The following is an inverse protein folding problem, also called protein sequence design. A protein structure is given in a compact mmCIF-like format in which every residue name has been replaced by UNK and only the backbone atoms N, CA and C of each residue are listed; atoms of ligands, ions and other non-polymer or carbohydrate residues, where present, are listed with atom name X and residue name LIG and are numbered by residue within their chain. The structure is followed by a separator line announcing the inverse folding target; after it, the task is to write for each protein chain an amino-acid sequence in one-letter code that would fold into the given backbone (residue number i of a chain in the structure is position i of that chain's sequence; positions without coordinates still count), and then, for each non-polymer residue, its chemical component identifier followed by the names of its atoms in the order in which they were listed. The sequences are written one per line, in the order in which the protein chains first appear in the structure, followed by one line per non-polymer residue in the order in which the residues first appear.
data_IF_139414125278
#
_entry.id   IF_139414125278
#
_cell.length_a   1.000
_cell.length_b   1.000
_cell.length_c   1.000
_cell.angle_alpha   90.00
_cell.angle_beta   90.00
_cell.angle_gamma   90.00
#
_symmetry.space_group_name_H-M   'P 1'
#
loop_
_entity.id
_entity.type
_entity.pdbx_description
1 polymer ?
#
# COMPACT_ATOMS: atom_id res chain seq x y z
N UNK A 1 5.65 8.52 14.40
CA UNK A 1 5.76 9.52 12.56
C UNK A 1 4.77 10.22 12.76
N UNK A 2 5.14 11.27 12.30
CA UNK A 2 3.93 12.12 12.07
C UNK A 2 3.51 12.20 10.70
N UNK A 3 2.67 11.40 10.84
CA UNK A 3 1.62 10.75 9.43
C UNK A 3 0.94 11.56 9.10
N UNK A 4 0.26 12.79 10.03
CA UNK A 4 -0.54 13.71 9.25
C UNK A 4 0.14 14.71 8.84
N UNK A 5 1.48 15.12 8.79
CA UNK A 5 2.34 16.31 7.98
C UNK A 5 3.10 15.27 6.67
N UNK A 6 3.44 14.18 6.86
CA UNK A 6 4.03 13.52 5.66
C UNK A 6 2.47 13.75 4.79
N UNK A 7 0.77 13.47 5.00
CA UNK A 7 0.18 13.31 3.89
C UNK A 7 0.07 14.88 3.92
N UNK A 8 0.13 15.83 4.32
CA UNK A 8 -0.40 17.51 3.91
C UNK A 8 0.82 17.76 2.92
N UNK A 9 1.85 17.33 2.93
CA UNK A 9 3.04 17.82 2.36
C UNK A 9 2.78 16.54 0.95
N UNK A 10 2.34 15.57 1.00
CA UNK A 10 2.27 14.56 -0.32
C UNK A 10 1.00 15.17 -1.13
N UNK A 11 -0.18 15.49 -0.50
CA UNK A 11 -1.42 16.13 -0.86
C UNK A 11 -0.70 17.96 -1.64
N UNK A 12 -0.24 18.35 -0.81
CA UNK A 12 0.73 19.84 -1.45
C UNK A 12 1.54 19.28 -2.78
N UNK A 13 2.17 18.61 -3.12
CA UNK A 13 2.74 18.29 -3.99
C UNK A 13 2.28 17.30 -5.06
N UNK A 14 1.38 17.00 -4.55
CA UNK A 14 0.25 16.44 -5.81
C UNK A 14 -0.86 17.40 -6.50
N UNK A 15 -1.33 18.11 -5.61
CA UNK A 15 -2.06 18.81 -6.46
C UNK A 15 -0.96 20.18 -7.45
N UNK A 16 0.17 20.09 -6.44
CA UNK A 16 0.78 21.25 -7.23
C UNK A 16 1.34 20.66 -8.64
N UNK A 17 0.81 19.27 -8.88
CA UNK A 17 1.78 18.90 -10.06
C UNK A 17 0.56 18.06 -11.12
N UNK A 18 -0.77 18.77 -10.26
CA UNK A 18 -1.83 18.53 -11.21
C UNK A 18 -2.26 16.71 -11.06
N UNK A 19 -2.12 16.44 -10.19
CA UNK A 19 -2.42 14.99 -9.39
C UNK A 19 -3.65 14.79 -8.25
N UNK A 20 -4.66 14.40 -9.13
CA UNK A 20 -5.74 14.42 -8.15
C UNK A 20 -5.46 13.19 -7.28
N UNK A 21 -6.05 13.64 -5.95
CA UNK A 21 -5.99 13.23 -4.89
C UNK A 21 -7.54 12.26 -4.20
N UNK A 22 -7.34 11.59 -3.74
CA UNK A 22 -8.71 10.56 -3.58
C UNK A 22 -8.39 9.70 -1.84
N UNK A 23 -8.84 10.51 -0.99
CA UNK A 23 -8.90 9.90 0.13
C UNK A 23 -9.92 8.68 0.36
N UNK A 24 -9.55 8.05 1.37
CA UNK A 24 -9.73 6.26 1.07
C UNK A 24 -9.46 6.17 2.89
N UNK A 25 -10.73 5.32 3.06
CA UNK A 25 -10.17 4.60 4.65
C UNK A 25 -9.76 3.22 4.64
N UNK A 26 -8.86 3.14 5.31
CA UNK A 26 -7.58 1.99 5.31
C UNK A 26 -7.99 0.70 5.99
N UNK A 27 -9.18 0.75 6.43
CA UNK A 27 -9.92 -0.79 7.46
C UNK A 27 -9.34 -1.69 6.68
N UNK A 28 -8.52 -2.63 7.09
CA UNK A 28 -8.43 -3.90 7.01
C UNK A 28 -7.99 -4.02 5.42
N UNK A 29 -7.72 -3.23 5.13
CA UNK A 29 -6.53 -3.32 3.83
C UNK A 29 -5.62 -3.90 3.97
N UNK A 30 -4.74 -4.26 4.98
CA UNK A 30 -3.54 -4.94 5.63
C UNK A 30 -4.34 -6.33 5.81
N UNK A 31 -5.07 -6.74 5.77
CA UNK A 31 -5.74 -8.00 5.92
C UNK A 31 -6.22 -8.97 4.98
N UNK A 32 -7.32 -8.46 3.79
CA UNK A 32 -7.80 -8.57 2.75
C UNK A 32 -6.47 -9.50 1.96
N UNK A 33 -7.04 -10.52 1.70
CA UNK A 33 -6.17 -10.93 0.71
C UNK A 33 -6.84 -10.10 -0.60
N UNK A 34 -5.54 -10.18 -1.61
CA UNK A 34 -5.72 -9.50 -2.69
C UNK A 34 -6.15 -10.49 -3.40
N UNK A 35 -5.47 -11.51 -3.70
CA UNK A 35 -5.51 -12.81 -4.81
C UNK A 35 -6.73 -13.13 -5.00
N UNK A 36 -7.23 -13.45 -3.42
CA UNK A 36 -8.70 -14.15 -3.64
C UNK A 36 -9.77 -12.91 -3.38
N UNK A 37 -9.55 -11.50 -3.73
CA UNK A 37 -10.48 -10.79 -3.50
C UNK A 37 -11.37 -10.67 -2.58
N UNK A 38 -10.92 -10.58 -1.27
CA UNK A 38 -11.60 -10.86 -0.15
C UNK A 38 -12.31 -9.65 0.22
N UNK A 39 -13.51 -9.37 0.84
CA UNK A 39 -14.33 -8.09 0.85
C UNK A 39 -13.78 -7.45 1.98
N UNK A 40 -13.76 -6.42 1.72
CA UNK A 40 -12.67 -5.50 2.87
C UNK A 40 -13.74 -4.66 3.17
N UNK A 41 -14.57 -4.17 4.42
CA UNK A 41 -15.60 -3.62 4.99
C UNK A 41 -14.81 -2.41 5.70
N UNK A 42 -15.69 -1.63 6.10
CA UNK A 42 -15.72 -0.15 6.94
C UNK A 42 -15.47 -0.32 8.33
N UNK A 43 -14.53 -0.15 9.33
CA UNK A 43 -14.88 -0.62 10.61
C UNK A 43 -15.42 -0.25 11.64
N UNK A 44 -16.45 -0.58 12.30
CA UNK A 44 -17.88 -0.10 12.71
C UNK A 44 -18.90 -0.33 11.95
N UNK A 45 -19.52 -0.27 10.46
CA UNK A 45 -19.92 -0.37 9.53
C UNK A 45 -20.71 -1.84 9.39
N UNK A 46 -19.59 -2.41 8.56
CA UNK A 46 -20.28 -3.90 7.77
C UNK A 46 -19.16 -4.84 8.21
N UNK A 47 -18.20 -4.61 9.50
CA UNK A 47 -17.27 -5.93 9.64
C UNK A 47 -17.63 -6.48 10.66
N UNK A 48 -18.52 -6.85 11.16
CA UNK A 48 -19.34 -7.69 12.34
C UNK A 48 -18.98 -9.02 12.00
N UNK A 49 -18.88 -9.59 10.38
CA UNK A 49 -18.26 -10.84 10.57
C UNK A 49 -17.52 -11.37 9.59
N UNK A 50 -16.23 -9.87 9.38
CA UNK A 50 -14.86 -9.89 8.81
C UNK A 50 -14.33 -10.97 8.60
N UNK A 51 -13.60 -11.46 7.86
CA UNK A 51 -13.01 -12.89 7.32
C UNK A 51 -11.91 -12.76 6.40
N UNK A 52 -10.70 -12.92 6.27
CA UNK A 52 -9.84 -12.52 5.45
C UNK A 52 -9.08 -13.91 5.36
N UNK A 53 -8.86 -14.67 4.01
CA UNK A 53 -8.26 -15.83 3.87
C UNK A 53 -6.73 -15.71 3.84
N UNK A 54 -6.22 -14.48 3.87
CA UNK A 54 -4.34 -14.25 3.67
C UNK A 54 -4.05 -14.14 5.07
N UNK A 55 -3.02 -14.28 5.54
CA UNK A 55 -2.34 -13.75 7.07
C UNK A 55 -1.08 -13.58 6.36
N UNK A 56 -1.10 -12.14 7.32
CA UNK A 56 0.46 -11.83 7.94
C UNK A 56 1.15 -12.35 8.65
N UNK A 57 2.35 -12.54 7.83
CA UNK A 57 3.67 -13.59 8.69
C UNK A 57 4.34 -12.79 9.73
N UNK A 58 4.49 -11.91 9.23
CA UNK A 58 5.69 -10.95 9.99
C UNK A 58 6.01 -9.35 9.03
N UNK A 59 6.44 -8.44 9.80
CA UNK A 59 6.79 -7.45 8.76
C UNK A 59 7.34 -7.82 7.65
N UNK A 60 6.93 -7.15 6.40
CA UNK A 60 7.08 -7.22 4.96
C UNK A 60 6.66 -8.41 4.69
N UNK A 61 6.44 -9.29 5.05
CA UNK A 61 5.69 -10.51 4.53
C UNK A 61 4.04 -10.63 4.47
N UNK A 62 3.42 -10.69 4.01
CA UNK A 62 1.75 -11.10 3.41
C UNK A 62 2.11 -12.43 2.98
N UNK A 63 0.86 -13.20 3.41
CA UNK A 63 1.05 -15.24 2.59
C UNK A 63 -0.53 -15.15 1.99
N UNK A 64 -1.02 -14.81 0.64
CA UNK A 64 -2.41 -15.05 0.55
C UNK A 64 -2.92 -16.62 0.55
N UNK A 65 -4.04 -16.99 0.66
CA UNK A 65 -4.75 -18.02 0.58
C UNK A 65 -4.01 -18.94 0.07
N UNK A 66 -3.48 -19.03 -1.28
CA UNK A 66 -2.80 -19.75 -2.46
C UNK A 66 -1.32 -20.40 -1.33
N UNK A 67 -1.24 -19.57 -0.43
CA UNK A 67 0.36 -19.69 -0.21
C UNK A 67 1.40 -18.70 -1.11
N UNK A 68 1.24 -18.20 -2.07
CA UNK A 68 1.72 -17.02 -2.23
C UNK A 68 2.21 -15.67 -1.62
N UNK A 69 3.62 -15.51 -1.46
CA UNK A 69 3.80 -14.51 -0.52
C UNK A 69 4.34 -12.98 -1.00
N UNK A 70 3.85 -12.08 -0.61
CA UNK A 70 3.73 -10.87 -0.97
C UNK A 70 4.40 -9.95 0.12
N UNK A 71 5.08 -8.75 -0.30
CA UNK A 71 5.18 -7.69 0.35
C UNK A 71 4.13 -7.30 1.06
N UNK A 72 4.39 -7.15 2.19
CA UNK A 72 3.27 -6.90 3.14
C UNK A 72 3.07 -5.03 2.71
N UNK A 73 3.54 -4.48 2.46
CA UNK A 73 3.40 -2.86 2.18
C UNK A 73 2.81 -2.71 0.64
N UNK A 74 3.37 -3.36 0.34
CA UNK A 74 2.74 -3.26 -1.43
C UNK A 74 1.34 -4.03 -1.22
N UNK A 75 1.19 -5.06 -1.01
CA UNK A 75 0.05 -5.74 -0.63
C UNK A 75 -1.01 -4.62 -0.15
N UNK A 76 -0.51 -4.11 1.20
CA UNK A 76 -2.14 -3.16 1.83
C UNK A 76 -2.13 -1.98 0.95
N UNK A 77 -0.94 -1.24 0.18
CA UNK A 77 -1.20 -0.33 -0.79
C UNK A 77 -2.20 -0.56 -1.92
N UNK A 78 -1.94 -2.00 -2.32
CA UNK A 78 -2.78 -2.68 -3.98
C UNK A 78 -4.28 -2.69 -3.05
N UNK A 79 -4.53 -2.84 -1.94
CA UNK A 79 -5.96 -2.90 -1.38
C UNK A 79 -6.37 -1.63 -1.37
N UNK A 80 -5.79 -0.68 -0.74
CA UNK A 80 -6.24 0.68 -0.49
C UNK A 80 -6.49 1.11 -2.10
N UNK A 81 -5.74 1.05 -3.03
CA UNK A 81 -6.51 1.12 -4.06
C UNK A 81 -7.59 0.56 -5.00
N UNK A 82 -7.51 -0.99 -4.28
CA UNK A 82 -9.08 -1.46 -4.45
C UNK A 82 -10.12 -1.24 -4.00
N UNK A 83 -10.26 -0.71 -2.22
CA UNK A 83 -11.14 0.03 -1.92
C UNK A 83 -11.62 1.14 -2.32
N UNK A 84 -10.92 1.82 -2.91
CA UNK A 84 -11.32 3.02 -3.76
C UNK A 84 -11.44 2.62 -5.59
N UNK A 85 -11.57 1.55 -5.45
CA UNK A 85 -11.72 2.00 -6.93
C UNK A 85 -12.15 0.15 -7.47
N UNK A 86 -13.00 -0.70 -6.76
CA UNK A 86 -13.24 -1.97 -6.50
C UNK A 86 -12.97 -2.97 -7.76
N UNK A 87 -13.13 -2.12 -9.15
CA UNK A 87 -12.63 -2.76 -10.83
C UNK A 87 -11.03 -2.54 -10.86
N UNK A 88 -10.30 -1.96 -10.05
CA UNK A 88 -9.05 -1.89 -10.95
C UNK A 88 -8.56 -3.19 -11.46
N UNK A 89 -8.54 -3.84 -10.82
CA UNK A 89 -7.89 -5.30 -11.07
C UNK A 89 -8.11 -6.40 -11.35
N UNK A 90 -9.64 -6.10 -12.21
CA UNK A 90 -10.50 -6.92 -13.38
C UNK A 90 -9.64 -8.12 -14.24
N UNK A 91 -8.56 -6.66 -14.95
CA UNK A 91 -7.83 -7.92 -15.63
C UNK A 91 -6.45 -7.92 -14.80
N UNK A 92 -6.42 -8.08 -14.00
CA UNK A 92 -5.04 -8.67 -13.07
C UNK A 92 -4.88 -9.94 -13.00
N UNK A 93 -4.52 -10.88 -13.11
CA UNK A 93 -4.52 -12.38 -12.65
C UNK A 93 -3.28 -13.23 -11.63
N UNK A 94 -2.26 -11.92 -12.01
CA UNK A 94 -0.89 -12.34 -11.13
C UNK A 94 -0.76 -11.28 -10.71
N UNK A 95 -0.36 -11.42 -9.21
CA UNK A 95 0.22 -10.06 -8.49
C UNK A 95 1.60 -10.31 -7.78
N UNK A 96 2.47 -11.44 -8.50
CA UNK A 96 3.47 -11.89 -7.97
C UNK A 96 4.91 -10.18 -7.98
N UNK A 97 4.30 -9.31 -9.17
CA UNK A 97 5.19 -7.92 -9.40
C UNK A 97 5.28 -7.27 -7.94
N UNK A 98 3.97 -7.75 -6.43
CA UNK A 98 4.10 -6.77 -5.34
C UNK A 98 5.09 -7.67 -4.45
N UNK A 99 5.70 -8.62 -4.38
CA UNK A 99 6.41 -10.14 -3.96
C UNK A 99 7.80 -8.33 -3.47
N UNK A 100 8.46 -8.44 -4.98
CA UNK A 100 9.99 -8.58 -4.41
C UNK A 100 9.62 -6.44 -5.17
N UNK A 101 9.49 -5.16 -4.18
CA UNK A 101 9.68 -3.98 -4.60
C UNK A 101 11.35 -3.40 -4.17
N UNK A 102 11.54 -2.39 -5.84
CA UNK A 102 12.54 -2.59 -5.81
C UNK A 102 13.04 -0.82 -4.71
N UNK A 103 13.79 -1.26 -4.23
CA UNK A 103 13.74 0.03 -3.12
C UNK A 103 15.17 0.98 -3.45
N UNK A 104 14.72 2.38 -3.69
CA UNK A 104 15.69 3.32 -4.33
C UNK A 104 15.82 4.46 -2.91
N UNK A 105 17.49 4.28 -2.78
CA UNK A 105 17.76 5.15 -1.78
C UNK A 105 17.59 7.01 -1.92
N UNK A 106 17.45 7.79 -1.40
CA UNK A 106 17.02 9.28 -1.71
C UNK A 106 17.97 9.73 -2.73
N UNK A 107 19.78 8.91 -2.24
CA UNK A 107 20.62 9.77 -3.18
C UNK A 107 21.00 8.80 -4.32
N UNK A 108 20.34 7.59 -4.76
CA UNK A 108 20.20 7.31 -5.69
C UNK A 108 19.24 8.44 -7.02
N UNK A 109 18.01 8.63 -6.33
CA UNK A 109 17.18 9.38 -7.24
C UNK A 109 17.93 10.72 -7.10
N UNK A 110 18.54 11.34 -6.45
CA UNK A 110 18.76 12.56 -6.31
C UNK A 110 19.86 12.69 -6.33
N UNK A 111 20.78 12.48 -7.73
CA UNK A 111 22.27 12.24 -7.65
C UNK A 111 23.13 13.75 -7.33
N UNK A 112 22.09 14.69 -7.81
CA UNK A 112 22.73 16.39 -7.86
C UNK A 112 22.61 16.90 -6.03
N UNK A 113 21.72 16.25 -4.87
CA UNK A 113 21.54 16.45 -3.79
C UNK A 113 22.58 17.40 -2.96
N UNK A 114 22.38 18.42 -2.54
CA UNK A 114 23.43 19.06 -1.61
C UNK A 114 23.69 18.14 -0.39
N UNK A 115 24.63 17.74 0.38
CA UNK A 115 24.99 16.98 1.16
C UNK A 115 23.99 17.62 2.46
N UNK A 116 22.94 16.38 3.04
CA UNK A 116 22.54 16.73 3.92
C UNK A 116 23.60 16.53 5.08
N UNK A 117 23.94 17.21 5.85
CA UNK A 117 25.00 17.03 7.69
C UNK A 117 24.50 15.89 8.33
N UNK A 118 25.29 15.02 8.46
CA UNK A 118 25.22 14.19 9.12
C UNK A 118 24.87 12.15 8.76
N UNK A 119 24.47 12.45 7.05
CA UNK A 119 24.56 11.10 6.34
C UNK A 119 25.26 10.86 5.45
N UNK A 120 26.16 9.68 5.78
CA UNK A 120 27.21 9.69 4.57
C UNK A 120 26.42 9.19 3.27
N UNK A 121 27.58 9.53 2.14
CA UNK A 121 26.76 9.13 0.79
C UNK A 121 27.04 7.58 0.31
#
# INVERSE_FOLDING_TARGET
MPIAFLRTMITYKALNAGVKIVEQEESYTSKADIMTKDYIPTYGVDDENAQFSGTRIKRGLYRCADGTILNADCHAAANIMRKAVPDIWDRTTDFSFLANPKVYGFHELNPKSIPVKGIAA
#
